data_IF_219983820703
#
_entry.id   IF_219983820703
#
_cell.length_a   1.000
_cell.length_b   1.000
_cell.length_c   1.000
_cell.angle_alpha   90.00
_cell.angle_beta   90.00
_cell.angle_gamma   90.00
#
_symmetry.space_group_name_H-M   'P 1'
#
loop_
_entity.id
_entity.type
_entity.pdbx_description
1 polymer ?
#
# COMPACT_ATOMS: atom_id res chain seq x y z
N UNK A 1 -11.91 7.95 -3.82
CA UNK A 1 -11.63 9.35 -4.20
C UNK A 1 -10.66 9.39 -5.00
N UNK A 2 -10.73 9.85 -6.23
CA UNK A 2 -9.57 9.72 -7.53
C UNK A 2 -8.71 10.80 -7.68
N UNK A 3 -7.66 10.56 -7.42
CA UNK A 3 -6.56 11.70 -7.44
C UNK A 3 -5.82 11.61 -8.62
N UNK A 4 -5.73 11.89 -9.61
CA UNK A 4 -5.19 12.43 -11.11
C UNK A 4 -3.76 12.59 -10.83
N UNK A 5 -3.81 13.32 -10.17
CA UNK A 5 -2.52 14.21 -10.18
C UNK A 5 -1.46 13.98 -9.48
N UNK A 6 -1.51 13.15 -8.49
CA UNK A 6 -0.55 11.92 -7.75
C UNK A 6 0.19 10.93 -8.77
N UNK A 7 1.53 11.04 -8.82
CA UNK A 7 2.18 10.03 -9.45
C UNK A 7 1.93 8.41 -8.85
N UNK A 8 1.50 8.65 -7.97
CA UNK A 8 0.83 6.71 -7.13
C UNK A 8 0.03 6.30 -7.87
N UNK A 9 -0.72 7.19 -8.67
CA UNK A 9 -2.20 7.06 -9.08
C UNK A 9 -2.05 6.11 -10.43
N UNK A 10 -1.18 6.86 -11.12
CA UNK A 10 -0.80 6.25 -12.69
C UNK A 10 -0.16 5.16 -12.48
N UNK A 11 1.02 4.83 -11.47
CA UNK A 11 1.63 3.61 -10.99
C UNK A 11 0.38 2.44 -10.90
N UNK A 12 -0.23 2.61 -9.82
CA UNK A 12 -0.83 1.37 -9.77
C UNK A 12 -2.12 1.86 -10.75
N UNK A 13 -2.35 2.76 -11.44
CA UNK A 13 -3.33 2.10 -12.54
C UNK A 13 -2.44 0.96 -14.16
N UNK A 14 -1.10 1.24 -13.95
CA UNK A 14 -0.05 0.34 -14.57
C UNK A 14 -0.14 -0.89 -14.31
N UNK A 15 0.09 -1.03 -13.06
CA UNK A 15 -0.11 -2.33 -12.38
C UNK A 15 -0.89 -3.00 -12.58
N UNK A 16 -2.25 -2.51 -12.33
CA UNK A 16 -3.62 -3.23 -12.50
C UNK A 16 -3.78 -3.58 -13.63
N UNK A 17 -3.64 -2.54 -14.68
CA UNK A 17 -3.56 -3.13 -16.28
C UNK A 17 -2.23 -4.17 -16.98
N UNK A 18 -1.48 -4.47 -15.85
CA UNK A 18 -0.31 -5.55 -16.02
C UNK A 18 -0.81 -6.94 -15.41
N UNK A 19 -1.83 -6.88 -14.60
CA UNK A 19 -2.30 -7.50 -13.65
C UNK A 19 -3.76 -8.58 -14.46
N UNK A 20 -3.97 -7.51 -14.95
CA UNK A 20 -5.44 -8.03 -16.14
C UNK A 20 -4.71 -8.35 -17.33
N UNK A 21 -4.30 -7.97 -17.82
CA UNK A 21 -2.92 -8.39 -18.89
C UNK A 21 -2.26 -10.21 -18.58
N UNK A 22 -2.22 -10.39 -17.19
CA UNK A 22 -1.57 -11.58 -16.79
C UNK A 22 -2.83 -12.59 -16.43
N UNK A 23 -4.08 -12.03 -16.01
CA UNK A 23 -5.10 -12.95 -15.91
C UNK A 23 -5.89 -13.19 -17.10
N UNK A 24 -5.47 -12.05 -18.16
CA UNK A 24 -6.17 -12.96 -19.97
C UNK A 24 -5.39 -13.91 -20.51
N UNK A 25 -4.07 -14.18 -19.95
CA UNK A 25 -3.21 -14.93 -20.11
C UNK A 25 -1.69 -14.63 -21.66
N UNK A 26 -1.10 -13.49 -20.88
CA UNK A 26 -0.60 -12.92 -21.28
C UNK A 26 0.85 -13.23 -20.04
N UNK A 27 1.84 -14.52 -20.35
CA UNK A 27 2.74 -14.38 -19.67
C UNK A 27 3.57 -13.24 -19.28
N UNK A 28 3.45 -11.84 -20.10
CA UNK A 28 4.46 -10.94 -19.51
C UNK A 28 3.73 -10.18 -18.25
N UNK A 29 2.41 -10.20 -18.10
CA UNK A 29 1.63 -9.43 -17.31
C UNK A 29 2.18 -9.75 -15.88
N UNK A 30 2.15 -10.48 -15.30
CA UNK A 30 2.63 -10.65 -13.94
C UNK A 30 3.92 -10.54 -13.59
N UNK A 31 5.11 -10.59 -14.29
CA UNK A 31 6.28 -10.21 -14.68
C UNK A 31 6.45 -8.78 -13.93
N UNK A 32 5.68 -8.46 -15.55
CA UNK A 32 5.67 -6.66 -15.55
C UNK A 32 5.15 -5.89 -14.72
N UNK A 33 3.78 -6.51 -13.64
CA UNK A 33 3.33 -5.89 -12.68
C UNK A 33 4.51 -6.08 -11.64
N UNK A 34 5.02 -7.04 -11.22
CA UNK A 34 5.85 -7.02 -10.18
C UNK A 34 7.78 -6.10 -10.72
N UNK A 35 7.85 -6.20 -11.23
CA UNK A 35 8.81 -5.22 -12.09
C UNK A 35 8.53 -3.90 -12.01
N UNK A 36 6.97 -3.28 -12.46
CA UNK A 36 6.89 -2.16 -12.31
C UNK A 36 6.88 -2.06 -10.72
N UNK A 37 6.29 -2.95 -9.84
CA UNK A 37 6.43 -2.22 -8.37
C UNK A 37 7.95 -2.38 -7.78
N UNK A 38 8.69 -2.75 -8.23
CA UNK A 38 9.98 -3.24 -8.04
C UNK A 38 10.56 -1.23 -8.14
N UNK A 39 10.38 -1.07 -9.40
CA UNK A 39 10.44 0.33 -9.48
C UNK A 39 10.18 1.67 -8.85
N UNK A 40 8.19 1.41 -8.31
CA UNK A 40 7.74 2.15 -7.20
C UNK A 40 8.80 1.80 -6.18
N UNK A 41 8.93 0.97 -5.32
CA UNK A 41 9.36 0.62 -4.13
C UNK A 41 11.05 1.56 -4.28
N UNK A 42 11.40 1.35 -5.48
CA UNK A 42 13.23 2.57 -5.39
C UNK A 42 12.91 3.95 -5.63
N UNK A 43 11.89 4.14 -6.43
CA UNK A 43 11.60 5.63 -7.03
C UNK A 43 11.29 6.35 -5.21
N UNK A 44 9.91 5.30 -4.84
CA UNK A 44 9.79 6.35 -3.54
C UNK A 44 10.50 6.00 -2.22
N UNK A 45 11.37 4.88 -2.27
CA UNK A 45 12.48 4.88 -1.01
C UNK A 45 13.49 6.69 -1.56
N UNK A 46 13.92 6.41 -2.56
CA UNK A 46 14.73 7.76 -2.98
C UNK A 46 13.96 8.93 -2.71
N UNK A 47 13.01 8.93 -3.08
CA UNK A 47 11.67 10.16 -2.97
C UNK A 47 11.52 10.75 -1.58
N UNK A 48 11.65 9.67 -0.58
CA UNK A 48 11.18 9.71 0.85
C UNK A 48 12.35 10.17 1.93
N UNK A 49 13.45 9.66 1.50
CA UNK A 49 15.03 9.35 2.01
C UNK A 49 14.88 8.00 3.04
N UNK A 50 13.64 7.29 2.65
CA UNK A 50 13.72 6.32 3.58
C UNK A 50 13.47 4.80 3.38
N UNK A 51 13.99 3.32 3.33
CA UNK A 51 13.67 2.52 3.10
C UNK A 51 11.99 1.63 3.58
N UNK A 52 12.20 2.51 5.33
CA UNK A 52 11.24 2.31 6.22
C UNK A 52 9.96 2.72 6.29
N UNK A 53 10.29 4.10 4.88
CA UNK A 53 8.79 4.42 5.19
C UNK A 53 7.63 4.23 4.77
N UNK A 54 6.35 4.76 5.20
CA UNK A 54 5.23 3.63 5.34
C UNK A 54 4.79 3.21 3.71
N UNK A 55 4.81 4.49 2.86
CA UNK A 55 4.26 4.10 1.23
C UNK A 55 5.61 2.99 0.78
N UNK A 56 6.12 3.39 1.01
CA UNK A 56 7.68 2.01 0.85
C UNK A 56 7.22 0.86 1.41
N UNK A 57 7.12 0.39 2.25
CA UNK A 57 6.56 -0.72 3.24
C UNK A 57 5.19 -1.60 2.44
N UNK A 58 4.22 -0.67 2.09
CA UNK A 58 3.09 -1.07 1.60
C UNK A 58 3.21 -1.87 0.04
N UNK A 59 4.43 -0.68 -0.67
CA UNK A 59 4.67 -1.43 -1.98
C UNK A 59 5.22 -3.02 -1.98
N UNK A 60 6.57 -3.07 -0.29
CA UNK A 60 6.77 -4.33 -0.36
C UNK A 60 6.03 -5.58 -0.12
N UNK A 61 5.33 -4.77 0.84
CA UNK A 61 4.13 -5.98 0.96
C UNK A 61 3.35 -6.57 -0.30
N UNK A 62 2.75 -5.33 -1.01
CA UNK A 62 2.39 -6.06 -2.35
C UNK A 62 3.24 -6.58 -3.04
N UNK A 63 4.20 -6.34 -3.65
CA UNK A 63 5.37 -7.25 -3.93
C UNK A 63 5.34 -8.38 -3.63
N UNK A 64 5.60 -8.71 -2.58
CA UNK A 64 6.11 -9.93 -1.80
C UNK A 64 4.32 -10.59 -2.01
N UNK A 65 3.30 -10.64 -1.93
CA UNK A 65 2.05 -11.27 -2.07
C UNK A 65 1.93 -11.32 -3.98
N UNK A 66 2.34 -9.95 -4.85
CA UNK A 66 2.48 -10.94 -6.18
C UNK A 66 3.92 -11.90 -5.95
N UNK A 67 4.52 -12.08 -5.70
CA UNK A 67 5.66 -13.33 -5.81
C UNK A 67 4.92 -14.56 -5.00
N UNK A 68 4.61 -14.36 -4.32
CA UNK A 68 3.62 -15.58 -3.48
C UNK A 68 2.85 -16.06 -4.33
N UNK A 69 1.92 -15.03 -4.83
CA UNK A 69 0.66 -15.71 -6.09
C UNK A 69 1.36 -16.14 -7.53
N UNK A 70 2.99 -15.94 -7.60
CA UNK A 70 3.41 -16.53 -9.05
C UNK A 70 3.35 -18.34 -9.33
N UNK A 71 3.81 -18.68 -8.60
CA UNK A 71 3.45 -20.06 -8.65
C UNK A 71 2.19 -20.80 -9.57
N UNK A 72 2.34 -21.10 -10.24
CA UNK A 72 0.91 -22.02 -11.06
C UNK A 72 -0.15 -21.84 -9.93
N UNK A 73 0.06 -23.39 -9.24
CA UNK A 73 -1.05 -23.50 -7.68
C UNK A 73 -1.67 -22.57 -6.94
N UNK A 74 -0.65 -21.15 -6.84
CA UNK A 74 -0.94 -19.83 -6.45
C UNK A 74 -1.67 -18.81 -6.90
N UNK A 75 -1.68 -19.09 -8.27
CA UNK A 75 -1.95 -17.88 -9.22
C UNK A 75 -3.74 -17.43 -8.89
N UNK A 76 -4.24 -18.00 -8.16
CA UNK A 76 -5.95 -17.94 -7.94
C UNK A 76 -5.77 -16.84 -6.89
N UNK A 77 -4.47 -16.32 -6.09
CA UNK A 77 -4.09 -15.49 -4.95
C UNK A 77 -4.05 -14.23 -6.27
N UNK A 78 -3.90 -14.15 -7.47
CA UNK A 78 -3.75 -12.67 -7.95
C UNK A 78 -5.21 -11.97 -7.93
N UNK A 79 -6.33 -12.60 -7.92
CA UNK A 79 -7.82 -11.82 -7.71
C UNK A 79 -7.58 -11.18 -6.30
N UNK A 80 -6.63 -11.26 -5.17
CA UNK A 80 -6.47 -10.31 -4.17
C UNK A 80 -5.90 -9.10 -4.57
N UNK A 81 -4.85 -9.04 -5.06
CA UNK A 81 -4.33 -7.82 -5.75
C UNK A 81 -5.02 -7.02 -6.45
N UNK A 82 -5.76 -7.96 -7.29
CA UNK A 82 -6.97 -7.08 -8.82
C UNK A 82 -7.71 -6.22 -8.20
N UNK A 83 -8.25 -7.01 -7.21
CA UNK A 83 -9.25 -5.96 -6.50
C UNK A 83 -9.32 -5.40 -5.56
N UNK A 84 -7.91 -5.67 -4.70
CA UNK A 84 -7.60 -4.79 -4.04
C UNK A 84 -7.35 -2.97 -4.40
N UNK A 85 -6.68 -3.43 -5.91
CA UNK A 85 -5.66 -2.69 -6.21
C UNK A 85 -7.05 -1.19 -7.12
N UNK A 86 -7.84 -2.16 -7.45
CA UNK A 86 -9.30 -1.74 -8.20
C UNK A 86 -10.02 -0.67 -6.77
N UNK A 87 -9.74 -1.88 -5.76
CA UNK A 87 -10.58 -0.58 -4.72
C UNK A 87 -9.74 0.63 -4.04
N UNK A 88 -8.44 0.66 -3.79
CA UNK A 88 -7.28 1.36 -4.17
C UNK A 88 -7.70 2.87 -5.14
N UNK A 89 -7.75 2.49 -6.22
CA UNK A 89 -7.81 3.30 -7.57
C UNK A 89 -9.14 4.32 -7.59
N UNK A 90 -10.58 2.98 -7.09
CA UNK A 90 -11.65 3.97 -7.48
C UNK A 90 -11.96 4.36 -5.47
N UNK A 91 -12.54 3.68 -4.67
CA UNK A 91 -12.50 3.88 -2.98
C UNK A 91 -11.06 4.86 -2.13
N UNK A 92 -10.06 4.63 -2.92
CA UNK A 92 -9.00 5.35 -2.38
C UNK A 92 -8.83 3.84 -1.12
N UNK A 93 -9.06 2.88 -0.69
CA UNK A 93 -9.45 2.05 0.30
C UNK A 93 -8.23 0.56 0.24
N UNK A 94 -7.17 0.74 0.84
CA UNK A 94 -5.59 -0.32 0.43
C UNK A 94 -6.01 -0.77 1.60
N UNK A 95 -6.14 -2.42 1.70
CA UNK A 95 -6.23 -3.54 2.44
C UNK A 95 -4.80 -3.95 2.82
N UNK A 96 -3.58 -3.64 1.83
CA UNK A 96 -2.18 -3.43 2.18
C UNK A 96 -2.11 -2.34 3.08
N UNK A 97 -2.43 -1.28 3.35
CA UNK A 97 -1.81 -0.23 3.97
C UNK A 97 -2.59 -0.46 5.45
N UNK A 98 -3.74 -0.87 5.60
CA UNK A 98 -4.20 -0.97 6.57
C UNK A 98 -3.61 -2.93 7.66
N UNK A 99 -3.12 -3.91 6.81
CA UNK A 99 -2.30 -4.49 7.50
C UNK A 99 -1.30 -4.21 7.65
N UNK A 100 -0.37 -3.09 6.97
CA UNK A 100 1.05 -2.75 7.31
C UNK A 100 0.79 -1.93 8.59
N UNK A 101 -0.33 -1.03 8.38
CA UNK A 101 -0.53 -0.28 9.72
C UNK A 101 -0.37 -0.97 11.20
N UNK A 102 -0.71 -2.13 11.15
CA UNK A 102 -0.92 -3.12 12.32
C UNK A 102 -0.03 -3.69 12.52
N UNK A 103 1.39 -3.75 11.95
CA UNK A 103 2.34 -4.63 12.10
C UNK A 103 3.36 -4.05 13.56
N UNK A 104 3.79 -4.87 14.31
CA UNK A 104 4.44 -4.31 15.59
C UNK A 104 5.11 -2.89 15.74
N UNK A 105 5.60 -2.78 14.60
CA UNK A 105 6.78 -1.51 14.49
C UNK A 105 5.94 -0.33 13.98
N UNK A 106 4.76 -0.08 13.40
CA UNK A 106 4.21 0.60 12.90
C UNK A 106 2.46 0.69 13.85
N UNK A 107 2.77 0.26 14.84
CA UNK A 107 1.34 0.22 16.27
C UNK A 107 2.21 0.90 17.06
N UNK A 108 1.31 1.63 17.59
CA UNK A 108 1.34 2.41 18.77
C UNK A 108 0.57 1.62 20.07
N UNK A 109 -0.23 0.83 19.59
CA UNK A 109 -1.42 0.02 20.49
C UNK A 109 -0.89 -1.13 20.30
N UNK A 110 -1.23 -2.03 21.67
CA UNK A 110 -1.58 -2.97 21.92
C UNK A 110 -2.84 -4.30 20.64
N UNK A 111 -2.44 -4.98 20.51
CA UNK A 111 -2.92 -5.52 19.18
C UNK A 111 -4.79 -6.14 19.74
N UNK A 112 -5.55 -5.69 19.48
CA UNK A 112 -6.63 -5.46 20.27
C UNK A 112 -7.94 -5.87 19.08
N UNK A 113 -8.89 -6.45 19.43
CA UNK A 113 -10.49 -6.43 18.38
C UNK A 113 -10.93 -5.46 17.98
N UNK A 114 -10.85 -4.26 18.97
CA UNK A 114 -11.21 -3.02 18.85
C UNK A 114 -10.35 -2.08 17.73
N UNK A 115 -9.11 -2.41 17.90
CA UNK A 115 -7.98 -1.65 17.00
C UNK A 115 -8.46 -2.69 15.83
N UNK A 116 -8.39 -3.60 15.31
CA UNK A 116 -8.61 -4.44 14.13
C UNK A 116 -9.83 -3.48 13.10
N UNK A 117 -11.01 -3.68 14.26
CA UNK A 117 -12.53 -3.38 13.84
C UNK A 117 -12.44 -1.72 13.25
N UNK A 118 -11.26 -0.47 14.49
CA UNK A 118 -11.30 0.40 13.86
C UNK A 118 -10.40 0.98 12.94
N UNK A 119 -9.36 -0.05 12.37
CA UNK A 119 -8.57 -0.03 11.02
C UNK A 119 -9.41 -0.56 10.29
N UNK A 120 -10.12 -1.35 9.73
CA UNK A 120 -10.65 -2.10 8.82
C UNK A 120 -11.97 -1.15 8.80
N UNK A 121 -12.60 -0.46 9.34
CA UNK A 121 -13.85 0.32 9.54
C UNK A 121 -13.83 1.36 9.46
N UNK A 122 -12.63 2.28 9.93
CA UNK A 122 -12.49 3.65 9.88
C UNK A 122 -12.45 4.31 8.16
N UNK A 123 -13.16 5.23 7.97
CA UNK A 123 -13.59 5.65 6.91
C UNK A 123 -11.87 6.21 5.83
N UNK A 124 -11.96 6.31 4.44
CA UNK A 124 -10.78 7.02 3.89
C UNK A 124 -10.72 8.58 4.30
N UNK A 125 -10.10 8.64 5.02
CA UNK A 125 -9.53 10.12 5.46
C UNK A 125 -8.51 10.56 5.06
N UNK A 126 -8.58 11.19 3.68
CA UNK A 126 -6.94 11.99 3.57
C UNK A 126 -5.99 11.89 4.64
N UNK A 127 -4.80 11.52 4.76
CA UNK A 127 -3.55 12.11 5.94
C UNK A 127 -3.72 11.95 7.22
N UNK A 128 -4.95 10.75 7.44
CA UNK A 128 -4.49 10.51 8.78
C UNK A 128 -4.12 8.74 8.97
N UNK A 129 -3.22 8.45 9.52
CA UNK A 129 -2.48 7.19 10.28
C UNK A 129 -1.61 7.68 11.22
N UNK A 130 -0.55 8.43 10.21
CA UNK A 130 0.82 8.92 10.64
C UNK A 130 0.83 10.48 11.22
N UNK A 131 0.19 11.28 10.42
CA UNK A 131 0.21 12.67 10.18
C UNK A 131 0.25 13.13 11.28
N UNK A 132 -0.87 12.56 12.51
CA UNK A 132 -1.57 13.14 13.78
C UNK A 132 -0.65 13.22 15.09
N UNK A 133 0.42 12.59 14.92
CA UNK A 133 1.63 12.61 15.94
C UNK A 133 2.52 13.30 15.78
N UNK A 134 2.73 14.36 14.71
CA UNK A 134 3.94 15.29 14.85
C UNK A 134 2.89 16.49 14.84
N UNK A 135 1.69 16.83 14.91
CA UNK A 135 0.74 17.90 14.93
C UNK A 135 0.58 18.16 16.42
N UNK A 136 0.64 17.29 17.27
CA UNK A 136 -0.15 17.06 18.42
C UNK A 136 1.48 17.32 19.55
N UNK A 137 2.60 17.87 19.11
CA UNK A 137 3.35 19.04 20.44
C UNK A 137 3.71 20.09 20.22
N UNK A 138 2.90 20.60 20.35
CA UNK A 138 3.35 22.31 20.35
C UNK A 138 4.22 23.02 21.78
N UNK A 139 4.83 21.81 22.92
CA UNK A 139 4.80 21.91 24.37
C UNK A 139 6.72 22.17 24.08
N UNK A 140 7.40 21.47 23.56
CA UNK A 140 8.61 21.95 23.14
C UNK A 140 9.16 23.62 22.74
N UNK A 141 8.49 24.24 22.66
CA UNK A 141 9.17 25.70 22.55
C UNK A 141 9.17 26.75 23.28
N UNK A 142 9.22 25.99 24.74
CA UNK A 142 9.49 27.73 25.66
C UNK A 142 10.05 27.55 27.09
N UNK A 143 11.34 26.89 26.79
CA UNK A 143 12.93 27.27 27.69
C UNK A 143 13.28 27.81 26.79
N UNK A 144 12.90 29.76 27.56
CA UNK A 144 14.51 30.47 27.54
C UNK A 144 14.11 31.82 27.85
#
# INVERSE_FOLDING_TARGET
>A
MIDWREMSWWYWLATVILLCLGMAGWDGGYPGAMALTGIQIVHFALREGSVTAFPVQVRVGYLLLLLVAYPLPMQWLYWVPIIGTWAQLTVGYCTMARIVSLLPWNRREPLSARLLLRTFFSAPVRGSVLQQDVAKDPSANNSN
#
